data_IF_577425407317
#
_entry.id   IF_577425407317
#
_cell.length_a   1.000
_cell.length_b   1.000
_cell.length_c   1.000
_cell.angle_alpha   90.00
_cell.angle_beta   90.00
_cell.angle_gamma   90.00
#
_symmetry.space_group_name_H-M   'P 1'
#
loop_
_entity.id
_entity.type
_entity.pdbx_description
1 polymer ?
#
# COMPACT_ATOMS: atom_id res chain seq x y z
N UNK A 1 19.44 -43.37 11.21
CA UNK A 1 17.68 -43.46 11.97
C UNK A 1 17.03 -42.30 11.80
N UNK A 2 16.48 -41.72 11.15
CA UNK A 2 15.97 -40.24 11.53
C UNK A 2 14.98 -40.72 13.00
N UNK A 3 15.26 -39.92 13.97
CA UNK A 3 14.04 -40.14 15.02
C UNK A 3 13.11 -39.36 14.78
N UNK A 4 12.01 -40.17 14.74
CA UNK A 4 10.51 -39.76 14.25
C UNK A 4 10.15 -38.47 15.07
N UNK A 5 10.34 -37.36 14.43
CA UNK A 5 9.61 -35.96 14.60
C UNK A 5 8.37 -36.59 14.53
N UNK A 6 7.51 -36.62 15.28
CA UNK A 6 5.93 -36.61 15.56
C UNK A 6 5.40 -35.08 14.53
N UNK A 7 5.07 -35.79 13.28
CA UNK A 7 4.42 -35.34 12.33
C UNK A 7 3.38 -33.90 13.28
N UNK A 8 3.57 -32.10 13.18
CA UNK A 8 3.55 -31.58 13.69
C UNK A 8 1.75 -31.19 13.65
N UNK A 9 0.79 -31.65 14.84
CA UNK A 9 -0.48 -31.83 14.84
C UNK A 9 -1.27 -30.66 14.67
N UNK A 10 -0.76 -29.87 13.82
CA UNK A 10 -1.79 -28.17 13.77
C UNK A 10 -1.86 -27.84 12.21
N UNK A 11 -2.81 -27.56 11.59
CA UNK A 11 -2.81 -26.76 10.45
C UNK A 11 -3.24 -25.48 10.47
N UNK A 12 -3.03 -24.77 9.29
CA UNK A 12 -3.63 -23.24 9.24
C UNK A 12 -4.65 -23.00 8.68
N UNK A 13 -6.37 -22.51 8.92
CA UNK A 13 -7.31 -22.93 7.79
C UNK A 13 -7.45 -21.33 7.50
N UNK A 14 -7.52 -20.96 6.49
CA UNK A 14 -7.69 -19.41 5.53
C UNK A 14 -9.29 -19.50 5.59
N UNK A 15 -9.74 -18.55 5.78
CA UNK A 15 -11.41 -18.35 5.64
C UNK A 15 -11.90 -16.75 4.39
N UNK A 16 -12.87 -15.98 4.16
CA UNK A 16 -13.08 -15.03 3.59
C UNK A 16 -11.52 -13.95 4.17
N UNK A 17 -11.47 -13.31 2.97
CA UNK A 17 -11.09 -12.10 3.12
C UNK A 17 -9.60 -12.47 4.40
N UNK A 18 -9.03 -13.39 3.68
CA UNK A 18 -7.47 -13.54 4.69
C UNK A 18 -7.86 -14.16 5.77
N UNK A 19 -8.48 -14.31 6.42
CA UNK A 19 -8.88 -14.63 8.19
C UNK A 19 -8.49 -15.91 8.23
N UNK A 20 -7.55 -16.42 8.86
CA UNK A 20 -6.28 -17.65 9.24
C UNK A 20 -6.12 -17.61 10.91
N UNK A 21 -6.88 -18.89 11.02
CA UNK A 21 -6.68 -19.47 12.15
C UNK A 21 -6.26 -20.70 12.45
N UNK A 22 -5.48 -21.43 13.16
CA UNK A 22 -4.62 -22.64 13.60
C UNK A 22 -5.93 -23.44 14.26
N UNK A 23 -5.99 -24.85 14.12
CA UNK A 23 -6.47 -26.00 14.49
C UNK A 23 -5.90 -27.07 14.41
N UNK A 24 -6.07 -28.02 15.55
CA UNK A 24 -5.61 -29.46 15.23
C UNK A 24 -6.49 -30.24 14.58
N UNK A 25 -5.18 -31.02 13.40
CA UNK A 25 -5.93 -32.09 12.61
C UNK A 25 -6.26 -33.80 13.02
N UNK A 26 -5.62 -34.19 14.41
CA UNK A 26 -5.67 -35.18 14.77
C UNK A 26 -4.99 -36.41 14.02
N UNK A 27 -6.17 -37.17 13.82
CA UNK A 27 -5.93 -38.44 12.73
C UNK A 27 -5.58 -37.86 11.28
N UNK A 28 -6.34 -36.80 10.65
CA UNK A 28 -6.79 -36.83 9.65
C UNK A 28 -5.28 -36.53 9.03
N UNK A 29 -5.12 -36.95 7.38
CA UNK A 29 -4.43 -36.93 6.75
C UNK A 29 -5.09 -35.51 5.70
N UNK A 30 -4.16 -34.35 6.03
CA UNK A 30 -4.85 -32.65 5.43
C UNK A 30 -3.63 -32.64 4.94
N UNK A 31 -3.69 -32.03 3.69
CA UNK A 31 -2.87 -31.27 2.47
C UNK A 31 -3.01 -29.82 2.03
N UNK A 32 -2.15 -28.91 1.97
CA UNK A 32 -2.63 -27.75 1.41
C UNK A 32 -3.57 -27.77 0.44
N UNK A 33 -4.59 -26.89 0.38
CA UNK A 33 -5.62 -26.78 -0.43
C UNK A 33 -7.03 -27.28 -0.45
N UNK A 34 -6.41 -28.91 0.89
CA UNK A 34 -8.07 -29.32 1.23
C UNK A 34 -9.07 -28.33 1.83
N UNK A 35 -10.12 -28.79 1.51
CA UNK A 35 -11.21 -27.94 2.03
C UNK A 35 -12.00 -28.74 3.46
N UNK A 36 -11.80 -28.05 4.92
CA UNK A 36 -11.89 -28.58 5.78
C UNK A 36 -13.30 -27.74 6.66
N UNK A 37 -14.22 -28.81 7.57
CA UNK A 37 -15.01 -28.57 8.16
C UNK A 37 -14.33 -28.53 9.60
N UNK A 38 -14.13 -26.99 10.29
CA UNK A 38 -13.53 -26.84 11.77
C UNK A 38 -14.36 -26.42 12.58
N UNK A 39 -13.67 -26.69 13.95
CA UNK A 39 -15.17 -26.43 14.87
C UNK A 39 -15.24 -25.10 15.26
N UNK A 40 -16.27 -24.45 15.39
CA UNK A 40 -16.79 -23.08 15.12
C UNK A 40 -17.13 -22.72 17.12
N UNK A 41 -17.53 -21.17 17.75
CA UNK A 41 -17.56 -21.62 19.09
C UNK A 41 -19.22 -22.12 19.17
N UNK A 42 -20.33 -22.29 17.99
CA UNK A 42 -21.45 -23.11 17.47
C UNK A 42 -21.18 -23.55 16.72
N UNK A 43 -21.71 -24.41 16.54
CA UNK A 43 -21.56 -25.75 15.02
C UNK A 43 -20.32 -25.82 14.54
N UNK A 44 -20.40 -25.37 13.11
CA UNK A 44 -18.70 -25.56 12.45
C UNK A 44 -18.73 -24.52 11.31
N UNK A 45 -17.83 -24.33 11.03
CA UNK A 45 -16.95 -23.01 9.79
C UNK A 45 -16.48 -24.08 9.06
N UNK A 46 -15.97 -23.38 7.86
CA UNK A 46 -15.51 -24.23 6.24
C UNK A 46 -14.77 -23.23 5.96
N UNK A 47 -13.17 -23.65 5.74
CA UNK A 47 -12.43 -22.89 5.59
C UNK A 47 -11.16 -24.02 4.71
N UNK A 48 -10.31 -23.68 4.26
CA UNK A 48 -9.13 -24.06 3.32
C UNK A 48 -8.21 -24.32 3.88
N UNK A 49 -7.53 -25.09 3.86
CA UNK A 49 -6.03 -25.36 4.66
C UNK A 49 -5.05 -25.01 3.77
N UNK A 50 -4.63 -23.70 4.44
CA UNK A 50 -3.59 -22.59 3.91
C UNK A 50 -1.73 -23.02 4.05
N UNK A 51 -1.89 -23.47 5.46
CA UNK A 51 -0.26 -24.56 5.78
C UNK A 51 -0.62 -25.71 6.42
N UNK A 52 0.43 -26.71 6.34
CA UNK A 52 0.09 -27.98 6.97
C UNK A 52 1.97 -28.36 7.27
N UNK A 53 1.81 -29.30 8.16
CA UNK A 53 3.14 -29.86 8.94
C UNK A 53 3.67 -28.36 9.84
N UNK A 54 5.19 -28.87 9.58
CA UNK A 54 6.27 -27.96 10.36
C UNK A 54 6.47 -26.48 10.12
N UNK A 55 6.02 -25.40 8.83
CA UNK A 55 5.77 -24.58 8.26
C UNK A 55 4.45 -24.05 9.62
N UNK A 56 3.64 -25.06 9.82
CA UNK A 56 2.80 -24.16 10.86
C UNK A 56 3.06 -23.88 11.96
N UNK A 57 4.22 -24.44 12.88
CA UNK A 57 5.27 -24.30 13.64
C UNK A 57 6.17 -22.91 13.95
N UNK A 58 6.41 -23.01 12.19
CA UNK A 58 7.17 -21.39 12.34
C UNK A 58 6.15 -20.22 12.14
N UNK A 59 5.36 -20.41 11.35
CA UNK A 59 3.88 -19.19 11.53
C UNK A 59 2.51 -19.33 13.29
N UNK A 60 3.30 -20.52 13.88
CA UNK A 60 2.50 -20.26 14.92
C UNK A 60 3.56 -19.27 16.16
N UNK A 61 4.43 -19.75 15.76
CA UNK A 61 6.06 -19.02 17.02
C UNK A 61 6.03 -17.49 16.46
N UNK A 62 6.03 -17.14 14.91
CA UNK A 62 6.01 -15.83 14.10
C UNK A 62 4.83 -15.34 15.01
N UNK A 63 3.34 -15.73 15.45
CA UNK A 63 2.55 -14.62 15.91
C UNK A 63 2.58 -15.40 17.42
N UNK A 64 3.19 -15.53 18.42
CA UNK A 64 3.58 -15.87 19.71
C UNK A 64 2.40 -16.45 20.12
N UNK A 65 1.99 -17.58 19.49
CA UNK A 65 0.96 -18.91 19.30
C UNK A 65 1.66 -20.08 20.50
N UNK A 66 1.35 -20.45 21.33
CA UNK A 66 2.32 -21.36 22.19
C UNK A 66 1.13 -22.82 22.13
N UNK A 67 1.96 -23.71 21.91
CA UNK A 67 1.51 -25.36 22.05
C UNK A 67 0.28 -25.72 22.64
N UNK A 68 0.69 -24.91 23.86
CA UNK A 68 0.12 -25.54 24.76
C UNK A 68 -1.40 -24.81 25.10
N UNK A 69 -1.71 -23.45 23.95
CA UNK A 69 -2.95 -23.25 23.79
C UNK A 69 -3.96 -24.06 23.34
N UNK A 70 -5.19 -23.72 23.78
CA UNK A 70 -6.60 -24.02 23.64
C UNK A 70 -7.19 -24.51 21.87
N UNK A 71 -6.43 -25.16 20.89
CA UNK A 71 -6.69 -24.77 19.90
C UNK A 71 -8.27 -25.82 19.29
N UNK A 72 -9.08 -25.39 18.91
CA UNK A 72 -10.29 -26.01 17.93
C UNK A 72 -9.72 -26.91 16.95
N UNK A 73 -10.66 -27.97 16.72
CA UNK A 73 -10.39 -29.35 15.71
C UNK A 73 -10.79 -28.88 14.68
N UNK A 74 -10.03 -29.41 13.40
CA UNK A 74 -10.69 -30.56 12.42
C UNK A 74 -11.53 -31.13 12.38
N UNK A 75 -13.30 -31.33 12.39
CA UNK A 75 -13.91 -32.10 12.70
C UNK A 75 -14.22 -33.00 11.41
N UNK A 76 -13.62 -32.90 10.30
CA UNK A 76 -13.33 -33.80 8.68
C UNK A 76 -13.06 -32.83 7.82
N UNK A 77 -12.63 -33.53 6.60
CA UNK A 77 -13.18 -32.84 5.10
C UNK A 77 -14.18 -32.76 4.94
N UNK A 78 -14.13 -31.47 4.15
CA UNK A 78 -15.59 -31.17 4.05
C UNK A 78 -16.08 -31.94 2.65
N UNK A 79 -17.65 -32.19 3.17
CA UNK A 79 -18.08 -33.05 2.10
C UNK A 79 -19.01 -32.32 1.16
N UNK A 80 -19.56 -33.13 -0.44
CA UNK A 80 -20.10 -32.02 -0.76
C UNK A 80 -21.53 -30.75 -0.78
N UNK A 81 -22.12 -31.60 0.42
CA UNK A 81 -23.48 -30.96 1.59
C UNK A 81 -23.07 -29.71 2.24
N UNK A 82 -21.45 -29.90 2.31
CA UNK A 82 -20.88 -28.49 3.41
C UNK A 82 -20.52 -27.51 2.68
N UNK A 83 -20.08 -27.93 1.09
CA UNK A 83 -19.65 -26.95 0.05
C UNK A 83 -21.03 -25.85 -0.45
N UNK A 84 -22.19 -26.96 -0.85
CA UNK A 84 -23.44 -26.36 -1.13
C UNK A 84 -24.22 -25.32 -0.06
N UNK A 85 -23.99 -25.79 1.09
CA UNK A 85 -24.28 -24.72 2.34
C UNK A 85 -23.30 -23.50 2.60
N UNK A 86 -22.26 -23.75 2.21
CA UNK A 86 -21.08 -22.79 2.66
C UNK A 86 -21.30 -21.58 0.92
N UNK A 87 -21.33 -22.52 0.07
CA UNK A 87 -22.14 -21.23 -1.14
C UNK A 87 -23.12 -21.19 -1.35
N UNK A 88 -23.95 -21.44 -0.45
CA UNK A 88 -25.46 -20.76 -0.32
C UNK A 88 -25.14 -19.38 0.36
N UNK A 89 -24.24 -19.70 1.93
CA UNK A 89 -24.28 -18.64 2.82
C UNK A 89 -23.44 -17.65 2.18
N UNK A 90 -22.59 -17.69 1.87
CA UNK A 90 -21.81 -16.73 0.97
C UNK A 90 -22.15 -16.11 -0.47
N UNK A 91 -23.53 -16.46 -1.12
CA UNK A 91 -24.20 -16.05 -1.84
C UNK A 91 -25.28 -14.51 -1.11
N UNK A 92 -25.62 -14.93 0.18
CA UNK A 92 -26.40 -14.38 1.28
C UNK A 92 -25.69 -13.20 1.31
N UNK A 93 -24.37 -12.97 1.32
CA UNK A 93 -23.58 -11.87 2.01
C UNK A 93 -23.71 -10.45 1.77
N UNK A 94 -23.50 -10.32 0.43
CA UNK A 94 -23.85 -9.40 -0.34
C UNK A 94 -24.90 -8.99 -0.11
N UNK A 95 -26.81 -9.37 -0.33
CA UNK A 95 -27.69 -9.03 -0.01
C UNK A 95 -27.57 -8.36 1.65
N UNK A 96 -27.16 -9.31 2.41
CA UNK A 96 -27.43 -9.12 4.02
C UNK A 96 -26.97 -7.52 4.22
N UNK A 97 -24.97 -7.22 3.44
CA UNK A 97 -24.64 -6.12 3.58
C UNK A 97 -25.22 -4.96 3.08
N UNK A 98 -25.98 -5.05 2.22
CA UNK A 98 -26.67 -4.07 1.64
C UNK A 98 -27.99 -3.72 2.65
N UNK A 99 -28.60 -4.90 3.09
CA UNK A 99 -29.51 -4.71 3.77
C UNK A 99 -29.10 -4.14 5.39
N UNK A 100 -27.90 -4.64 5.92
CA UNK A 100 -27.72 -4.11 7.32
C UNK A 100 -27.36 -2.63 7.29
N UNK A 101 -26.88 -2.07 5.94
CA UNK A 101 -26.13 -0.70 5.91
C UNK A 101 -27.55 -0.18 5.91
N UNK A 102 -28.30 -0.64 5.54
CA UNK A 102 -29.89 0.59 5.28
C UNK A 102 -30.55 0.80 6.97
N UNK A 103 -30.54 -0.74 7.66
CA UNK A 103 -31.38 -0.30 8.94
C UNK A 103 -30.48 -0.16 10.13
N UNK A 104 -28.88 0.12 9.71
CA UNK A 104 -28.13 0.94 10.27
C UNK A 104 -27.85 2.37 10.15
N UNK A 105 -28.78 2.69 9.21
CA UNK A 105 -28.79 4.26 8.76
C UNK A 105 -30.62 4.74 9.60
N UNK A 106 -31.24 3.74 9.27
CA UNK A 106 -32.45 4.22 9.70
C UNK A 106 -32.44 4.10 11.21
N UNK A 107 -31.30 3.90 11.67
CA UNK A 107 -31.35 3.68 13.60
C UNK A 107 -29.91 4.95 13.49
N UNK A 108 -29.74 5.86 12.63
CA UNK A 108 -29.14 6.73 12.72
C UNK A 108 -27.78 6.77 13.54
N UNK A 109 -27.69 5.68 13.35
CA UNK A 109 -25.90 5.54 13.61
C UNK A 109 -24.65 5.70 13.41
N UNK A 110 -23.97 6.40 13.95
CA UNK A 110 -22.64 6.43 13.43
C UNK A 110 -21.68 6.00 13.11
N UNK A 111 -21.57 4.81 12.68
CA UNK A 111 -21.14 3.11 11.71
C UNK A 111 -20.70 3.13 10.53
N UNK A 112 -20.36 2.20 10.25
CA UNK A 112 -19.94 1.90 8.64
C UNK A 112 -19.90 0.30 8.39
N UNK A 113 -20.96 -0.32 8.10
CA UNK A 113 -20.76 -2.18 7.92
C UNK A 113 -20.12 -1.78 7.18
N UNK A 114 -18.34 -2.55 6.82
CA UNK A 114 -17.74 -2.90 5.84
C UNK A 114 -17.84 -4.16 5.22
N UNK A 115 -17.66 -5.48 5.73
CA UNK A 115 -18.40 -6.50 5.57
C UNK A 115 -19.42 -7.66 6.49
N UNK A 116 -19.64 -8.77 5.66
CA UNK A 116 -20.39 -9.70 6.61
C UNK A 116 -20.02 -10.77 6.02
N UNK A 117 -19.71 -12.14 7.34
CA UNK A 117 -19.27 -12.96 6.91
C UNK A 117 -19.87 -14.13 7.61
N UNK A 118 -20.81 -15.14 7.03
CA UNK A 118 -21.05 -16.39 7.31
C UNK A 118 -20.56 -17.07 8.01
N UNK A 119 -20.84 -17.86 8.99
CA UNK A 119 -20.12 -19.40 9.32
C UNK A 119 -20.94 -20.41 8.24
N UNK A 120 -20.11 -21.06 7.96
CA UNK A 120 -19.86 -22.26 7.11
C UNK A 120 -21.20 -23.25 7.22
N UNK A 121 -21.71 -23.12 8.28
CA UNK A 121 -22.89 -23.77 8.35
C UNK A 121 -24.35 -23.15 8.54
N UNK A 122 -23.92 -21.64 8.24
CA UNK A 122 -24.91 -20.54 8.23
C UNK A 122 -25.49 -20.23 9.43
N UNK A 123 -25.39 -20.70 10.96
CA UNK A 123 -26.17 -20.32 11.30
C UNK A 123 -25.71 -18.99 12.39
N UNK A 124 -25.05 -18.36 11.92
CA UNK A 124 -24.05 -17.47 12.55
C UNK A 124 -23.68 -16.64 11.55
N UNK A 125 -23.93 -14.88 12.13
CA UNK A 125 -23.21 -14.13 10.64
C UNK A 125 -22.60 -13.13 11.72
N UNK A 126 -21.04 -12.56 11.18
CA UNK A 126 -20.06 -11.80 11.68
C UNK A 126 -20.29 -10.25 10.85
N UNK A 127 -21.19 -9.26 11.16
CA UNK A 127 -20.93 -8.19 10.67
C UNK A 127 -19.69 -7.52 11.25
N UNK A 128 -19.00 -6.85 10.40
CA UNK A 128 -17.45 -5.89 10.51
C UNK A 128 -18.19 -4.52 10.32
N UNK A 129 -17.32 -3.49 11.69
CA UNK A 129 -18.31 -2.83 10.91
C UNK A 129 -16.70 -1.48 11.46
N UNK A 130 -16.55 -0.32 11.45
CA UNK A 130 -15.97 0.83 11.47
C UNK A 130 -16.67 1.84 12.04
N UNK A 131 -16.21 2.64 13.13
CA UNK A 131 -16.54 3.86 13.99
C UNK A 131 -15.87 4.20 14.91
N UNK A 132 -15.43 5.95 15.22
CA UNK A 132 -14.97 6.58 15.63
C UNK A 132 -14.99 6.27 17.11
N UNK A 133 -16.44 6.13 17.93
CA UNK A 133 -16.46 5.70 18.79
C UNK A 133 -17.14 4.71 19.39
N UNK A 134 -17.46 4.88 20.48
CA UNK A 134 -18.32 3.28 21.23
C UNK A 134 -19.81 3.99 20.41
N UNK A 135 -20.29 2.26 19.75
CA UNK A 135 -21.92 2.58 19.32
C UNK A 135 -22.43 1.68 20.38
N UNK A 136 -23.81 2.01 20.53
CA UNK A 136 -24.92 1.02 21.09
C UNK A 136 -25.70 0.38 20.22
N UNK A 137 -25.52 -0.72 20.11
CA UNK A 137 -26.02 -1.56 19.20
C UNK A 137 -27.07 -2.66 19.17
N UNK A 138 -27.50 -2.68 20.50
CA UNK A 138 -28.84 -3.27 20.94
C UNK A 138 -29.46 -3.37 20.30
N UNK A 139 -30.61 -2.10 19.81
CA UNK A 139 -31.36 -2.59 19.21
C UNK A 139 -31.35 -2.61 17.70
N UNK A 140 -30.05 -2.44 17.28
CA UNK A 140 -29.63 -3.06 16.23
C UNK A 140 -29.78 -4.59 15.58
N UNK A 141 -28.86 -4.78 17.01
CA UNK A 141 -28.57 -6.41 17.02
C UNK A 141 -30.29 -7.41 17.05
N UNK A 142 -31.13 -7.04 17.63
CA UNK A 142 -32.85 -7.07 17.76
C UNK A 142 -32.98 -7.57 16.28
N UNK A 143 -32.88 -6.37 15.73
CA UNK A 143 -33.53 -5.73 13.88
C UNK A 143 -32.76 -6.54 13.17
N UNK A 144 -31.63 -7.24 13.15
CA UNK A 144 -30.64 -8.34 12.46
C UNK A 144 -31.32 -9.46 12.45
N UNK A 145 -31.37 -9.47 14.26
CA UNK A 145 -31.52 -11.08 14.16
C UNK A 145 -33.71 -11.48 14.08
N UNK A 146 -34.02 -10.95 13.75
CA UNK A 146 -35.60 -10.82 13.16
C UNK A 146 -35.23 -10.60 11.68
N UNK A 147 -34.68 -9.85 11.31
CA UNK A 147 -34.52 -9.50 9.41
C UNK A 147 -33.94 -11.21 9.22
N UNK A 148 -32.55 -11.80 9.49
CA UNK A 148 -31.85 -12.27 8.77
C UNK A 148 -32.00 -13.25 9.59
N UNK A 149 -32.49 -13.92 10.44
CA UNK A 149 -32.74 -15.41 11.65
C UNK A 149 -31.49 -15.98 12.00
N UNK A 150 -30.25 -15.20 11.99
CA UNK A 150 -28.82 -16.00 12.06
C UNK A 150 -28.40 -15.75 13.80
N UNK A 151 -28.07 -15.80 14.13
CA UNK A 151 -26.65 -15.26 15.53
C UNK A 151 -26.10 -13.76 14.72
N UNK A 152 -26.06 -12.94 15.68
CA UNK A 152 -25.26 -11.85 15.07
C UNK A 152 -24.53 -11.63 15.79
N UNK A 153 -22.73 -11.40 15.54
CA UNK A 153 -22.12 -11.19 16.32
C UNK A 153 -21.34 -9.71 15.36
N UNK A 154 -21.12 -8.85 16.37
CA UNK A 154 -20.66 -7.14 16.03
C UNK A 154 -19.26 -7.54 16.44
N UNK A 155 -18.18 -7.02 15.35
CA UNK A 155 -16.82 -6.98 15.42
C UNK A 155 -16.49 -5.64 14.68
N UNK A 156 -15.74 -4.75 16.01
CA UNK A 156 -15.27 -3.53 15.26
C UNK A 156 -13.65 -3.67 14.59
N UNK A 157 -13.40 -3.03 13.58
CA UNK A 157 -12.19 -3.46 12.87
C UNK A 157 -11.39 -2.00 12.37
N UNK A 158 -10.84 -1.87 12.23
CA UNK A 158 -9.78 -0.58 11.95
C UNK A 158 -9.50 -0.63 10.55
N UNK A 159 -9.31 0.76 10.05
CA UNK A 159 -9.67 1.55 8.86
C UNK A 159 -8.81 0.50 7.81
N UNK A 160 -7.24 0.37 8.62
CA UNK A 160 -6.51 -0.57 7.33
C UNK A 160 -7.30 -1.94 7.26
N UNK A 161 -7.66 -2.45 7.79
CA UNK A 161 -8.53 -3.75 8.28
C UNK A 161 -9.18 -4.03 7.34
N UNK A 162 -9.90 -2.81 7.18
CA UNK A 162 -11.71 -2.61 6.34
C UNK A 162 -11.19 -2.23 4.98
N UNK A 163 -9.56 -1.83 4.47
CA UNK A 163 -9.37 -1.67 3.37
C UNK A 163 -8.90 -2.76 2.88
N UNK A 164 -8.08 -3.29 3.87
CA UNK A 164 -7.50 -4.88 3.84
C UNK A 164 -8.79 -5.83 2.98
N UNK A 165 -9.87 -6.17 3.76
CA UNK A 165 -11.56 -6.62 3.48
C UNK A 165 -11.81 -6.57 1.91
N UNK A 166 -11.73 -5.02 1.37
CA UNK A 166 -12.59 -4.48 0.45
C UNK A 166 -11.48 -4.52 -0.71
N UNK A 167 -9.91 -4.49 -0.43
CA UNK A 167 -8.70 -4.93 -1.72
C UNK A 167 -8.32 -3.93 -2.14
N UNK A 168 -8.74 -3.34 -3.25
CA UNK A 168 -7.81 -2.75 -4.20
C UNK A 168 -6.30 -2.05 -4.90
N UNK A 169 -5.86 -1.27 -5.34
CA UNK A 169 -4.72 -1.06 -5.72
C UNK A 169 -3.81 0.27 -5.26
N UNK A 170 -3.29 0.00 -4.62
CA UNK A 170 -2.06 0.76 -4.16
C UNK A 170 -1.74 2.00 -5.21
N UNK A 171 -1.23 3.29 -4.12
CA UNK A 171 -0.54 4.00 -5.30
C UNK A 171 0.45 3.74 -5.69
N UNK A 172 1.41 2.42 -5.20
CA UNK A 172 2.49 1.85 -6.02
C UNK A 172 2.18 1.02 -7.28
N UNK A 173 0.75 1.10 -7.99
CA UNK A 173 0.35 0.38 -8.84
C UNK A 173 -0.20 -1.12 -8.98
N UNK A 174 0.10 -1.70 -7.78
CA UNK A 174 0.12 -3.38 -6.90
C UNK A 174 -1.17 -3.39 -6.07
N UNK A 175 -1.42 -4.27 -5.85
CA UNK A 175 -2.60 -4.76 -4.67
C UNK A 175 -2.19 -4.54 -3.45
N UNK A 176 -3.11 -4.12 -2.96
CA UNK A 176 -2.59 -3.94 -1.32
C UNK A 176 -1.87 -4.50 -0.44
N UNK A 177 -0.96 -4.15 0.06
CA UNK A 177 -0.03 -5.43 0.97
C UNK A 177 -0.76 -5.86 1.81
N UNK A 178 -2.12 -5.06 2.80
CA UNK A 178 -2.55 -5.83 3.71
C UNK A 178 -3.79 -6.16 3.08
N UNK A 179 -4.05 -6.32 1.95
CA UNK A 179 -5.29 -7.11 1.47
C UNK A 179 -4.20 -8.96 1.07
N UNK A 180 -3.08 -8.81 0.81
CA UNK A 180 -2.75 -10.28 0.04
C UNK A 180 -1.74 -10.54 1.47
N UNK A 181 -0.31 -10.23 1.34
CA UNK A 181 0.48 -11.06 2.03
C UNK A 181 0.96 -9.82 3.97
N UNK A 182 1.03 -8.79 3.69
CA UNK A 182 0.70 -8.24 4.90
C UNK A 182 0.12 -8.46 6.29
N UNK A 183 0.64 -9.34 7.06
CA UNK A 183 -0.53 -10.28 8.35
C UNK A 183 -0.05 -8.87 9.92
N UNK A 184 0.93 -8.44 9.70
CA UNK A 184 1.41 -7.71 11.04
C UNK A 184 1.91 -6.10 10.78
N UNK A 185 0.85 -5.27 11.62
CA UNK A 185 0.64 -3.92 11.30
C UNK A 185 1.07 -3.28 13.08
N UNK A 186 2.15 -2.96 12.15
CA UNK A 186 3.11 -2.46 13.39
C UNK A 186 2.76 -0.96 13.29
N UNK A 187 2.56 0.02 14.24
CA UNK A 187 2.55 1.44 14.17
C UNK A 187 3.91 2.66 13.36
N UNK A 188 2.84 3.10 12.54
CA UNK A 188 4.23 3.33 11.07
C UNK A 188 4.43 5.10 11.72
N UNK A 189 5.35 5.32 12.44
CA UNK A 189 5.94 6.71 12.35
C UNK A 189 6.54 7.57 10.85
N UNK A 190 6.96 9.16 10.98
CA UNK A 190 7.12 9.82 10.20
C UNK A 190 8.50 9.61 10.28
N UNK A 191 8.78 9.17 11.07
CA UNK A 191 10.86 8.95 11.34
C UNK A 191 11.12 8.07 10.00
N UNK A 192 10.42 6.88 9.46
CA UNK A 192 10.06 5.73 8.55
C UNK A 192 10.68 6.70 7.34
N UNK A 193 10.30 7.78 7.04
CA UNK A 193 9.92 8.01 5.62
C UNK A 193 11.23 9.12 5.07
N UNK A 194 11.45 9.80 6.45
CA UNK A 194 12.52 10.53 6.71
C UNK A 194 14.30 9.60 6.22
N UNK A 195 13.86 8.38 7.11
CA UNK A 195 14.86 6.94 6.68
C UNK A 195 15.21 6.70 5.15
N UNK A 196 13.94 6.82 4.41
CA UNK A 196 13.75 6.88 3.09
C UNK A 196 13.94 8.25 2.26
N UNK A 197 14.04 9.05 2.60
CA UNK A 197 14.49 10.38 1.93
C UNK A 197 13.32 11.00 1.23
N UNK A 198 12.00 10.65 1.85
CA UNK A 198 10.80 11.00 1.51
C UNK A 198 10.24 12.08 1.90
N UNK A 199 9.23 12.83 0.78
CA UNK A 199 8.76 14.27 1.29
C UNK A 199 7.95 13.60 2.30
N UNK A 200 7.52 14.54 3.21
CA UNK A 200 6.31 14.71 4.35
C UNK A 200 5.39 14.82 3.84
N UNK A 201 4.67 14.89 2.55
CA UNK A 201 3.65 15.11 2.26
C UNK A 201 2.76 14.34 2.71
N UNK A 202 1.25 14.38 3.13
CA UNK A 202 0.64 13.37 3.68
C UNK A 202 -0.15 12.96 2.44
N UNK A 203 -0.75 13.07 1.34
CA UNK A 203 -1.20 13.12 0.23
C UNK A 203 -0.06 11.86 -0.60
N UNK A 204 1.22 11.56 -0.14
CA UNK A 204 2.05 10.89 -0.95
C UNK A 204 2.59 9.64 -0.02
N UNK A 205 2.22 9.61 1.76
CA UNK A 205 2.59 8.92 2.11
C UNK A 205 1.52 8.24 3.01
N UNK A 206 0.20 8.47 3.01
CA UNK A 206 -1.21 8.07 2.95
C UNK A 206 -1.25 7.03 2.19
N UNK A 207 -1.94 5.85 2.63
CA UNK A 207 -2.16 4.26 2.27
C UNK A 207 -4.08 4.86 1.77
N UNK A 208 -4.68 3.88 1.62
CA UNK A 208 -5.85 3.98 1.37
C UNK A 208 -7.24 3.58 2.14
N UNK A 209 -6.35 3.27 3.34
CA UNK A 209 -7.10 3.32 4.83
C UNK A 209 -6.64 4.72 5.47
N UNK A 210 -6.13 5.74 4.83
CA UNK A 210 -6.18 7.36 5.39
C UNK A 210 -4.69 7.27 6.24
N UNK A 211 -4.40 5.93 6.71
CA UNK A 211 -3.23 5.53 7.81
C UNK A 211 -2.13 6.13 6.87
N UNK A 212 -0.66 6.48 7.60
CA UNK A 212 0.57 5.96 6.57
C UNK A 212 0.68 4.79 6.25
N UNK A 213 1.38 4.82 5.08
CA UNK A 213 1.83 3.27 3.88
C UNK A 213 2.46 2.05 5.52
N UNK A 214 2.12 1.02 5.42
CA UNK A 214 2.47 0.22 5.92
C UNK A 214 3.93 -0.01 5.27
N UNK A 215 4.17 -0.33 4.03
CA UNK A 215 5.01 -0.74 3.34
C UNK A 215 6.34 0.30 3.60
N UNK A 216 6.09 1.56 4.10
CA UNK A 216 7.33 2.33 4.86
C UNK A 216 8.09 1.78 5.96
N UNK A 217 7.09 1.13 6.59
CA UNK A 217 7.72 0.49 7.66
C UNK A 217 8.32 -0.80 7.69
N UNK A 218 7.79 -1.42 7.02
CA UNK A 218 8.67 -3.11 6.09
C UNK A 218 9.86 -3.07 5.53
N UNK A 219 10.23 -1.68 4.57
CA UNK A 219 11.02 -1.44 4.29
C UNK A 219 12.27 -0.76 5.01
N UNK A 220 11.42 -0.50 6.31
CA UNK A 220 12.49 0.44 7.05
C UNK A 220 13.77 0.00 7.58
N UNK A 221 13.64 -1.12 7.81
CA UNK A 221 15.36 -1.92 8.25
C UNK A 221 16.22 -2.14 7.37
N UNK A 222 16.00 -2.18 6.32
CA UNK A 222 16.77 -2.63 5.00
C UNK A 222 17.56 -0.52 4.62
N UNK A 223 16.75 0.11 4.34
CA UNK A 223 16.60 1.88 4.25
C UNK A 223 17.97 1.94 5.50
N UNK A 224 17.51 1.46 7.14
CA UNK A 224 18.61 2.05 7.82
C UNK A 224 20.07 1.67 7.53
N UNK A 225 19.89 -0.24 7.72
CA UNK A 225 20.94 -0.78 7.13
C UNK A 225 22.06 -0.06 6.14
N UNK A 226 21.07 0.17 5.07
CA UNK A 226 22.01 0.63 3.80
C UNK A 226 22.66 2.08 3.81
N UNK A 227 21.84 2.82 5.23
CA UNK A 227 22.24 4.48 5.86
C UNK A 227 23.31 4.53 6.67
N UNK A 228 23.88 2.93 7.47
CA UNK A 228 24.68 2.76 8.50
C UNK A 228 25.98 2.75 7.46
N UNK A 229 26.22 2.65 6.19
CA UNK A 229 27.21 2.19 5.53
C UNK A 229 27.62 3.58 4.74
N UNK A 230 26.75 4.44 4.84
CA UNK A 230 26.99 5.65 3.90
C UNK A 230 27.78 7.05 5.08
N UNK A 231 28.88 7.32 4.45
CA UNK A 231 29.28 8.49 5.10
C UNK A 231 28.21 9.96 5.68
N UNK A 232 28.84 10.51 6.78
CA UNK A 232 27.98 11.68 7.40
C UNK A 232 27.63 12.86 6.47
N UNK A 233 26.34 12.99 6.20
CA UNK A 233 26.30 14.13 4.98
C UNK A 233 26.43 15.39 5.63
N UNK A 234 26.51 15.59 6.49
CA UNK A 234 26.67 16.92 6.91
C UNK A 234 28.06 17.63 7.04
N UNK A 235 28.92 16.95 6.41
CA UNK A 235 30.41 17.39 6.16
C UNK A 235 30.70 17.73 5.05
N UNK A 236 30.72 18.88 5.09
CA UNK A 236 31.53 19.75 4.17
C UNK A 236 32.52 19.40 3.38
N UNK A 237 32.93 18.67 2.16
CA UNK A 237 34.14 18.27 1.30
C UNK A 237 34.49 19.26 0.71
N UNK A 238 36.04 19.66 0.89
CA UNK A 238 36.87 20.65 0.43
C UNK A 238 36.98 20.11 -0.65
N UNK A 239 37.31 20.28 -2.16
CA UNK A 239 37.91 19.79 -2.99
C UNK A 239 38.95 20.90 -3.88
N UNK A 240 39.76 20.92 -4.76
CA UNK A 240 40.44 21.66 -5.45
C UNK A 240 39.44 22.84 -6.58
N UNK A 241 38.38 22.64 -6.70
CA UNK A 241 37.38 23.63 -7.02
C UNK A 241 36.73 24.38 -6.08
N UNK A 242 36.33 24.01 -4.83
CA UNK A 242 35.78 24.80 -4.15
C UNK A 242 35.33 23.81 -2.75
N UNK A 243 34.50 24.49 -1.95
CA UNK A 243 34.21 23.64 -1.00
C UNK A 243 32.30 23.08 -1.36
N UNK A 244 32.05 21.81 -1.37
CA UNK A 244 31.04 21.21 -1.88
C UNK A 244 30.13 20.73 -1.00
N UNK A 245 28.99 21.26 -0.85
CA UNK A 245 27.87 20.81 0.34
C UNK A 245 27.20 19.38 -0.59
N UNK A 246 26.70 18.63 0.32
CA UNK A 246 25.45 17.82 0.35
C UNK A 246 24.14 17.71 -0.19
N UNK A 247 23.89 17.33 -1.61
CA UNK A 247 22.78 18.28 -2.57
C UNK A 247 21.79 16.51 -2.18
N UNK A 248 21.92 15.72 -2.39
CA UNK A 248 21.01 14.39 -2.46
C UNK A 248 22.05 13.53 -2.06
N UNK A 249 21.54 11.77 -1.77
CA UNK A 249 21.37 10.56 -1.88
C UNK A 249 21.09 9.55 -2.38
N UNK A 250 21.73 9.18 -3.36
CA UNK A 250 21.22 7.43 -3.29
C UNK A 250 20.93 6.15 -2.37
N UNK A 251 21.14 5.29 -1.61
CA UNK A 251 20.94 5.15 -0.10
C UNK A 251 21.56 3.53 -1.05
N UNK A 252 21.10 2.90 -1.85
CA UNK A 252 21.06 1.79 -2.42
C UNK A 252 22.41 1.59 -3.35
N UNK A 253 22.20 3.08 -4.16
CA UNK A 253 23.50 2.89 -5.42
C UNK A 253 24.39 3.36 -4.85
N UNK A 254 24.42 4.11 -3.14
CA UNK A 254 25.74 4.26 -2.55
C UNK A 254 26.42 5.24 -2.99
N UNK A 255 25.65 6.68 -4.08
CA UNK A 255 26.05 7.84 -4.54
C UNK A 255 25.18 8.89 -3.57
N UNK A 256 26.67 9.42 -3.74
CA UNK A 256 26.19 11.12 -2.91
C UNK A 256 26.41 12.01 -3.97
N UNK A 257 25.33 12.61 -4.23
CA UNK A 257 25.40 13.94 -4.95
C UNK A 257 25.76 15.19 -4.36
N UNK A 258 26.69 16.46 -4.76
CA UNK A 258 27.38 17.50 -4.23
C UNK A 258 26.93 18.31 -5.08
N UNK A 259 27.21 19.75 -4.62
CA UNK A 259 27.21 21.05 -5.22
C UNK A 259 27.89 21.78 -4.99
N UNK A 260 28.85 22.78 -5.31
CA UNK A 260 30.29 23.35 -5.08
C UNK A 260 29.31 24.70 -4.50
N UNK A 261 29.73 25.36 -3.75
CA UNK A 261 29.40 26.54 -3.08
C UNK A 261 29.71 27.96 -4.49
N UNK A 262 29.03 28.05 -4.62
CA UNK A 262 28.82 29.98 -5.68
C UNK A 262 29.26 29.28 -6.83
N UNK A 263 28.80 27.76 -7.45
CA UNK A 263 29.44 27.80 -9.12
C UNK A 263 27.58 27.22 -9.29
N UNK A 264 26.57 28.15 -9.53
CA UNK A 264 25.18 27.54 -9.95
C UNK A 264 24.72 27.16 -11.02
N UNK A 265 26.15 27.26 -11.67
CA UNK A 265 26.32 26.86 -13.51
C UNK A 265 26.64 25.32 -13.57
N UNK A 266 27.22 24.67 -13.01
CA UNK A 266 27.68 22.97 -13.20
C UNK A 266 26.55 22.38 -12.21
N UNK A 267 26.16 22.12 -12.82
CA UNK A 267 24.86 21.04 -11.92
C UNK A 267 25.64 19.96 -10.94
N UNK A 268 24.43 19.81 -10.24
CA UNK A 268 25.01 18.56 -9.15
C UNK A 268 25.75 17.21 -9.20
N UNK A 269 27.54 17.17 -9.31
CA UNK A 269 28.19 16.08 -9.58
C UNK A 269 27.88 14.77 -8.83
N UNK A 270 28.30 13.26 -9.05
CA UNK A 270 28.02 12.05 -8.44
C UNK A 270 29.01 11.82 -8.08
N UNK A 271 29.24 10.91 -6.24
CA UNK A 271 30.36 10.40 -6.45
C UNK A 271 29.97 9.38 -5.30
N UNK A 272 30.86 8.42 -4.98
CA UNK A 272 30.77 7.01 -4.26
C UNK A 272 30.93 7.19 -2.92
N UNK A 273 30.70 6.62 -2.52
CA UNK A 273 30.15 6.70 -0.80
C UNK A 273 31.89 6.48 -0.52
N UNK A 274 32.65 5.65 -0.93
CA UNK A 274 33.98 5.02 -0.26
C UNK A 274 34.71 6.04 -1.11
N UNK A 275 34.63 6.94 -2.29
CA UNK A 275 35.26 8.13 -2.35
C UNK A 275 34.90 9.03 -1.32
N UNK A 276 33.92 9.25 -0.90
CA UNK A 276 33.39 10.64 -0.01
C UNK A 276 34.03 10.31 0.89
N UNK A 277 34.15 8.44 1.72
CA UNK A 277 35.03 8.32 3.28
C UNK A 277 36.73 8.89 2.71
N UNK A 278 37.02 8.48 1.68
CA UNK A 278 38.53 8.77 1.39
C UNK A 278 38.39 10.53 1.39
N UNK A 279 37.84 11.14 0.89
CA UNK A 279 38.05 12.48 0.76
C UNK A 279 37.83 13.18 2.45
N UNK A 280 36.79 12.23 2.80
CA UNK A 280 36.35 13.11 4.43
C UNK A 280 37.93 13.18 5.02
N UNK A 281 38.54 11.69 4.97
CA UNK A 281 39.61 11.48 5.78
C UNK A 281 41.36 12.26 5.17
N UNK A 282 41.00 12.44 3.98
CA UNK A 282 42.43 13.38 3.61
C UNK A 282 42.26 14.52 3.82
N UNK A 283 40.72 15.14 4.07
CA UNK A 283 40.78 16.38 4.79
C UNK A 283 40.63 16.40 6.31
N UNK A 284 40.19 15.74 7.12
CA UNK A 284 41.28 15.46 8.34
C UNK A 284 42.34 15.34 8.24
N UNK A 285 42.83 15.27 7.67
CA UNK A 285 44.56 15.19 7.55
C UNK A 285 44.89 15.78 6.61
N UNK A 286 44.20 17.30 6.06
CA UNK A 286 45.26 18.10 5.72
C UNK A 286 45.44 18.34 4.73
N UNK A 287 45.80 16.61 3.76
CA UNK A 287 46.30 16.54 2.28
C UNK A 287 45.18 17.56 1.23
N UNK A 288 45.84 17.61 0.42
CA UNK A 288 45.66 17.87 -1.02
C UNK A 288 45.38 16.92 -1.65
N UNK A 289 43.72 17.54 -2.10
CA UNK A 289 43.17 16.23 -3.18
C UNK A 289 43.52 16.58 -4.32
N UNK A 290 44.08 15.51 -5.11
CA UNK A 290 44.10 15.40 -6.16
C UNK A 290 43.10 15.63 -7.22
N UNK A 291 42.63 15.45 -8.60
CA UNK A 291 41.90 15.90 -9.51
C UNK A 291 40.36 14.44 -9.05
N UNK A 292 39.33 14.93 -8.36
CA UNK A 292 38.34 14.13 -8.27
C UNK A 292 37.76 13.47 -9.68
N UNK A 293 38.12 12.13 -9.46
CA UNK A 293 36.87 11.61 -11.23
C UNK A 293 36.08 11.78 -10.55
N UNK A 294 35.08 12.35 -10.87
CA UNK A 294 34.17 12.91 -10.52
C UNK A 294 33.27 11.28 -11.69
N UNK A 295 32.37 10.43 -10.54
CA UNK A 295 31.70 9.27 -11.53
C UNK A 295 30.55 9.84 -11.44
N UNK A 296 30.52 10.51 -12.94
CA UNK A 296 29.99 10.68 -14.19
C UNK A 296 29.51 9.16 -14.38
N UNK A 297 27.85 8.81 -13.38
CA UNK A 297 27.25 7.48 -13.76
C UNK A 297 27.05 7.52 -15.12
N UNK A 298 27.64 6.48 -15.85
CA UNK A 298 27.08 6.16 -17.04
C UNK A 298 25.60 6.78 -16.72
N UNK A 299 25.04 7.78 -17.83
CA UNK A 299 23.70 7.92 -18.23
C UNK A 299 23.33 6.76 -18.10
N UNK A 300 22.64 6.04 -17.35
CA UNK A 300 21.97 5.28 -17.59
C UNK A 300 21.00 5.16 -18.65
N UNK A 301 22.32 4.49 -19.91
CA UNK A 301 21.03 4.41 -21.06
C UNK A 301 19.95 3.94 -20.77
N UNK A 302 18.86 4.37 -20.61
CA UNK A 302 17.76 3.60 -20.59
C UNK A 302 18.17 2.92 -21.88
N UNK A 303 18.41 1.93 -21.99
CA UNK A 303 17.61 1.31 -22.77
C UNK A 303 16.66 0.66 -22.76
N UNK A 304 15.88 1.63 -23.75
CA UNK A 304 14.91 1.43 -24.12
C UNK A 304 14.07 0.14 -24.26
N UNK A 305 13.60 -0.46 -23.28
CA UNK A 305 13.50 -2.52 -23.52
C UNK A 305 12.26 -1.61 -24.33
N UNK A 306 12.54 -1.74 -25.43
CA UNK A 306 11.50 -1.87 -26.91
C UNK A 306 11.01 -3.62 -26.04
N UNK A 307 9.40 -3.10 -25.46
CA UNK A 307 8.80 -3.89 -24.95
C UNK A 307 8.15 -4.67 -26.35
N UNK A 308 8.45 -5.66 -26.60
CA UNK A 308 8.16 -6.31 -27.92
C UNK A 308 6.73 -6.80 -27.66
N UNK A 309 5.68 -5.86 -28.40
CA UNK A 309 4.51 -6.08 -28.35
C UNK A 309 3.87 -7.30 -28.47
N UNK A 310 3.81 -7.59 -27.30
CA UNK A 310 3.24 -9.67 -27.66
C UNK A 310 1.90 -9.57 -27.90
N UNK A 311 0.99 -8.53 -28.40
CA UNK A 311 -0.37 -8.74 -28.58
C UNK A 311 -0.46 -7.43 -29.50
N UNK A 312 -0.59 -7.38 -30.57
CA UNK A 312 -0.43 -6.70 -31.53
C UNK A 312 -2.04 -5.65 -31.25
N UNK A 313 -1.74 -4.65 -30.50
CA UNK A 313 -2.52 -3.62 -29.60
C UNK A 313 -1.92 -2.42 -30.77
N UNK A 314 -2.44 -1.70 -31.35
CA UNK A 314 -2.26 -0.67 -31.83
C UNK A 314 -1.91 0.52 -30.61
N UNK A 315 -0.18 0.89 -30.73
CA UNK A 315 0.25 2.18 -29.59
C UNK A 315 -1.04 2.85 -29.64
N UNK A 316 -0.89 3.22 -28.31
CA UNK A 316 -2.09 4.78 -27.65
C UNK A 316 -1.39 5.76 -27.78
N UNK A 317 -0.17 5.84 -29.05
CA UNK A 317 0.39 7.39 -29.67
C UNK A 317 -0.09 6.90 -30.98
N UNK A 318 -0.94 6.33 -31.57
CA UNK A 318 -1.67 5.94 -33.00
C UNK A 318 -2.04 7.57 -33.61
N UNK A 319 -2.39 8.21 -32.20
CA UNK A 319 -3.37 9.53 -33.00
C UNK A 319 -2.35 10.75 -32.78
N UNK A 320 -1.00 10.39 -31.94
CA UNK A 320 -0.44 11.81 -31.86
C UNK A 320 0.38 12.21 -33.12
N UNK A 321 0.67 11.18 -34.30
CA UNK A 321 1.37 11.49 -35.00
C UNK A 321 0.65 12.74 -36.22
N UNK A 322 -0.52 13.29 -35.69
CA UNK A 322 -0.60 14.27 -37.05
C UNK A 322 0.97 15.52 -37.17
N UNK A 323 1.88 14.77 -38.12
CA UNK A 323 2.72 16.00 -38.37
C UNK A 323 2.17 17.19 -39.07
N UNK A 324 2.97 18.05 -38.47
CA UNK A 324 2.65 19.77 -38.26
C UNK A 324 3.29 19.55 -39.63
N UNK A 325 2.42 19.60 -40.80
CA UNK A 325 3.32 20.27 -42.34
C UNK A 325 4.47 21.53 -41.47
N UNK A 326 5.47 21.89 -41.92
CA UNK A 326 5.81 23.04 -42.01
C UNK A 326 5.26 24.20 -42.91
N UNK A 327 4.76 25.44 -42.35
CA UNK A 327 3.88 26.29 -43.12
C UNK A 327 5.00 27.33 -43.74
N UNK A 328 5.60 26.70 -45.15
CA UNK A 328 6.32 27.93 -45.99
C UNK A 328 6.20 28.70 -46.75
N UNK A 329 5.58 29.94 -46.43
CA UNK A 329 4.71 31.52 -46.18
C UNK A 329 5.86 32.00 -45.77
N UNK A 330 7.11 32.01 -46.93
CA UNK A 330 7.74 33.39 -47.05
C UNK A 330 7.52 33.54 -48.45
N UNK A 331 6.61 34.65 -48.32
CA UNK A 331 6.55 35.76 -49.50
C UNK A 331 6.36 37.14 -48.76
N UNK A 332 7.73 37.82 -49.18
CA UNK A 332 8.03 38.70 -49.36
C UNK A 332 7.11 40.04 -50.14
N UNK A 333 6.69 41.10 -49.61
CA UNK A 333 6.32 42.44 -50.21
C UNK A 333 6.51 44.08 -49.26
N UNK A 334 7.07 44.03 -49.64
CA UNK A 334 7.11 45.91 -49.23
C UNK A 334 6.16 46.66 -50.17
N UNK A 335 5.34 47.56 -49.64
CA UNK A 335 5.14 48.63 -49.92
C UNK A 335 4.06 49.36 -48.72
N UNK A 336 4.36 50.58 -48.59
CA UNK A 336 4.02 51.48 -47.47
C UNK A 336 2.67 52.43 -48.20
N UNK A 337 2.28 53.40 -47.48
CA UNK A 337 1.33 53.74 -46.34
C UNK A 337 0.21 53.82 -46.61
N UNK A 338 -1.56 53.73 -45.98
CA UNK A 338 -1.92 54.93 -45.89
C UNK A 338 -3.27 54.67 -45.36
N UNK A 339 -3.59 55.52 -44.34
CA UNK A 339 -4.44 56.11 -42.97
C UNK A 339 -6.03 55.56 -42.98
N UNK A 340 -6.30 56.11 -41.88
CA UNK A 340 -8.03 56.22 -41.26
C UNK A 340 -8.39 55.39 -40.60
N UNK A 341 -8.44 55.58 -39.51
CA UNK A 341 -9.64 55.92 -38.64
C UNK A 341 -10.78 54.70 -38.51
N UNK A 342 -11.37 54.67 -37.72
CA UNK A 342 -12.46 54.79 -36.80
C UNK A 342 -12.24 53.30 -35.94
N UNK A 343 -12.02 53.01 -34.65
CA UNK A 343 -12.45 51.97 -33.68
C UNK A 343 -13.25 52.66 -32.19
N UNK A 344 -14.54 52.31 -32.63
CA UNK A 344 -15.58 52.59 -31.08
C UNK A 344 -14.28 51.66 -29.29
N UNK A 345 -15.20 52.38 -28.73
CA UNK A 345 -14.17 52.30 -27.51
C UNK A 345 -15.17 51.10 -26.53
N UNK A 346 -14.04 50.70 -25.98
CA UNK A 346 -14.07 49.13 -25.31
C UNK A 346 -14.91 49.82 -23.89
N UNK A 347 -15.73 49.52 -23.56
CA UNK A 347 -16.40 49.06 -21.94
C UNK A 347 -15.13 48.42 -21.20
N UNK A 348 -15.18 48.60 -20.26
CA UNK A 348 -14.88 47.75 -18.78
C UNK A 348 -16.24 47.88 -18.25
N UNK A 349 -15.91 46.43 -17.58
CA UNK A 349 -16.82 46.04 -16.66
C UNK A 349 -16.05 45.61 -15.21
N UNK A 350 -16.73 46.40 -14.64
CA UNK A 350 -16.16 45.62 -12.90
C UNK A 350 -16.66 44.76 -12.63
N UNK A 351 -15.94 44.18 -11.45
CA UNK A 351 -16.66 42.74 -10.76
C UNK A 351 -17.08 42.87 -9.73
N UNK A 352 -18.41 42.35 -9.45
CA UNK A 352 -19.34 42.44 -9.06
C UNK A 352 -18.93 41.15 -7.43
N UNK A 353 -18.98 41.80 -6.49
CA UNK A 353 -18.91 40.92 -4.99
C UNK A 353 -20.05 41.07 -4.56
N UNK A 354 -20.31 39.73 -3.87
CA UNK A 354 -21.53 39.84 -3.27
C UNK A 354 -21.52 39.37 -1.83
N UNK A 355 -21.26 39.57 -1.04
CA UNK A 355 -21.28 39.30 0.68
C UNK A 355 -22.39 40.46 1.04
N UNK A 356 -23.68 40.56 1.55
CA UNK A 356 -24.28 40.60 2.35
C UNK A 356 -25.52 40.34 2.97
N UNK A 357 -25.41 39.25 3.98
CA UNK A 357 -26.70 38.65 4.40
C UNK A 357 -27.50 39.40 5.49
N UNK A 358 -28.92 38.98 5.52
CA UNK A 358 -29.87 39.81 6.45
C UNK A 358 -29.56 39.32 7.55
N UNK A 359 -29.43 40.37 8.72
CA UNK A 359 -30.27 39.97 9.71
C UNK A 359 -31.75 39.59 10.22
N UNK A 360 -32.08 38.74 10.71
CA UNK A 360 -32.92 38.82 11.92
C UNK A 360 -32.76 37.06 12.20
#
# INVERSE_FOLDING_TARGET
MADGLKPFDVVEARFKNGRKAFFRKGSLELFQGDVVAVEASSGYDVGIVSLAGELVRVQMNRREIKDNYELKRVLRKAVQSDFDIWQAARQLETGTMTRSREISRELGLQMKISDVEYQGDKTRAIFYYTADDRVDFRELIRKYAEEFKVRIEMRQIGLRLEAGRLGGIGSCGRELCCSTWLTDFRSVSTGAARYQQLSLNPGKLAGQCGKLKCCLNYELDQYVEAVRMLPPTHVKLKLPKGIATHFKTDIFKQVIYYTIEGQHTDGPFALSADVVKDIIEKNKRGDVIGEVQTFIGEKDIVESVEFAEVVGQDSLTRFDNKKRKPNNNNRNRNSKPGGNANRPPRFKGKPNNPNQGPKE
#
